data_IF_645046843126
#
_entry.id   IF_645046843126
#
_cell.length_a   1.000
_cell.length_b   1.000
_cell.length_c   1.000
_cell.angle_alpha   90.00
_cell.angle_beta   90.00
_cell.angle_gamma   90.00
#
_symmetry.space_group_name_H-M   'P 1'
#
loop_
_entity.id
_entity.type
_entity.pdbx_description
1 polymer ?
#
# COMPACT_ATOMS: atom_id res chain seq x y z
N UNK A 1 -18.38 -18.00 13.96
CA UNK A 1 -17.39 -18.37 14.66
C UNK A 1 -16.06 -18.06 12.89
N UNK A 2 -15.45 -16.87 13.88
CA UNK A 2 -14.18 -16.16 13.37
C UNK A 2 -13.21 -17.41 12.97
N UNK A 3 -12.80 -17.60 11.77
CA UNK A 3 -12.20 -18.75 11.13
C UNK A 3 -9.98 -18.30 10.78
N UNK A 4 -9.70 -16.79 11.23
CA UNK A 4 -8.56 -16.40 11.28
C UNK A 4 -8.72 -15.97 12.56
N UNK A 5 -6.90 -16.45 13.23
CA UNK A 5 -6.56 -16.69 14.62
C UNK A 5 -6.26 -15.06 14.80
N UNK A 6 -6.64 -14.45 15.72
CA UNK A 6 -6.31 -13.61 16.81
C UNK A 6 -4.98 -13.62 17.31
N UNK A 7 -3.73 -13.33 16.21
CA UNK A 7 -2.60 -13.07 17.42
C UNK A 7 -2.62 -12.59 18.47
N UNK A 8 -2.50 -13.28 19.62
CA UNK A 8 -1.69 -13.39 20.48
C UNK A 8 -0.30 -12.96 20.24
N UNK A 9 0.30 -12.00 19.97
CA UNK A 9 2.08 -11.77 20.14
C UNK A 9 2.89 -12.60 21.27
N UNK A 10 3.10 -13.82 21.54
CA UNK A 10 4.05 -14.50 22.56
C UNK A 10 5.22 -13.75 21.62
N UNK A 11 6.07 -13.28 22.60
CA UNK A 11 7.43 -12.76 22.49
C UNK A 11 8.43 -14.23 22.51
N UNK A 12 8.92 -14.76 21.38
CA UNK A 12 9.76 -15.82 21.76
C UNK A 12 10.84 -15.84 20.44
N UNK A 13 12.02 -14.77 20.75
CA UNK A 13 13.43 -14.69 20.11
C UNK A 13 14.03 -15.83 19.94
N UNK A 14 14.67 -15.68 18.48
CA UNK A 14 15.73 -17.21 18.11
C UNK A 14 16.10 -17.55 16.66
N UNK A 15 17.11 -16.23 16.65
CA UNK A 15 18.28 -16.48 15.41
C UNK A 15 17.73 -17.45 13.51
N UNK A 16 18.48 -16.69 12.98
CA UNK A 16 19.68 -17.27 12.39
C UNK A 16 19.65 -18.01 11.34
N UNK A 17 20.21 -17.51 9.64
CA UNK A 17 20.61 -17.95 8.62
C UNK A 17 19.89 -17.97 7.09
N UNK A 18 20.53 -17.44 6.40
CA UNK A 18 21.91 -17.80 5.44
C UNK A 18 21.81 -18.19 4.12
N UNK A 19 22.10 -17.69 3.44
CA UNK A 19 22.03 -18.00 1.79
C UNK A 19 21.09 -16.94 0.88
N UNK A 20 21.46 -17.07 -0.53
CA UNK A 20 22.72 -16.79 -1.08
C UNK A 20 22.70 -15.68 -1.96
N UNK A 21 23.40 -15.36 -2.20
CA UNK A 21 23.92 -14.01 -3.04
C UNK A 21 23.40 -14.59 -4.35
N UNK A 22 23.18 -13.46 -5.28
CA UNK A 22 22.58 -13.42 -6.29
C UNK A 22 23.44 -12.36 -6.54
N UNK A 23 24.61 -12.73 -7.47
CA UNK A 23 25.33 -12.30 -7.97
C UNK A 23 24.93 -10.66 -9.18
N UNK A 24 25.15 -9.65 -9.66
CA UNK A 24 24.64 -8.28 -10.10
C UNK A 24 24.78 -8.24 -11.48
N UNK A 25 24.66 -9.22 -11.99
CA UNK A 25 24.72 -9.69 -13.71
C UNK A 25 23.62 -10.21 -14.45
N UNK A 26 22.62 -9.97 -14.46
CA UNK A 26 21.86 -10.56 -15.79
C UNK A 26 20.25 -9.71 -15.62
N UNK A 27 20.34 -8.22 -15.64
CA UNK A 27 18.58 -8.20 -15.93
C UNK A 27 19.20 -6.39 -16.92
N UNK A 28 18.68 -6.66 -18.18
CA UNK A 28 18.66 -5.95 -19.22
C UNK A 28 17.81 -4.93 -18.62
N UNK A 29 18.46 -3.89 -18.25
CA UNK A 29 18.47 -2.30 -18.30
C UNK A 29 17.04 -1.91 -17.74
N UNK A 30 16.45 -1.78 -17.04
CA UNK A 30 15.02 -1.09 -16.05
C UNK A 30 15.76 0.50 -16.29
N UNK A 31 16.65 1.03 -15.87
CA UNK A 31 17.41 1.59 -15.34
C UNK A 31 17.59 3.25 -16.89
N UNK A 32 17.46 2.51 -17.72
CA UNK A 32 17.60 2.85 -19.19
C UNK A 32 16.25 3.41 -20.07
N UNK A 33 15.47 2.68 -19.66
CA UNK A 33 14.07 2.78 -19.63
C UNK A 33 13.34 4.03 -18.69
N UNK A 34 13.77 4.17 -17.90
CA UNK A 34 13.63 4.79 -16.66
C UNK A 34 14.03 6.41 -16.77
N UNK A 35 15.37 6.37 -16.95
CA UNK A 35 16.14 7.73 -17.24
C UNK A 35 15.89 8.62 -18.55
N UNK A 36 15.07 7.36 -19.66
CA UNK A 36 14.27 8.22 -21.02
C UNK A 36 12.86 8.39 -20.39
N UNK A 37 12.21 8.25 -19.66
CA UNK A 37 11.03 8.54 -19.32
C UNK A 37 11.31 10.03 -18.27
N UNK A 38 11.96 9.67 -17.61
CA UNK A 38 12.61 10.94 -16.60
C UNK A 38 13.33 12.62 -17.29
N UNK A 39 13.91 12.08 -18.10
CA UNK A 39 14.41 12.95 -19.35
C UNK A 39 12.95 13.64 -20.12
N UNK A 40 12.27 12.77 -20.61
CA UNK A 40 11.23 13.42 -21.36
C UNK A 40 10.12 14.03 -20.56
N UNK A 41 9.64 13.79 -19.26
CA UNK A 41 8.41 14.10 -18.28
C UNK A 41 8.85 14.85 -17.18
N UNK A 42 10.34 15.09 -16.97
CA UNK A 42 10.63 15.03 -15.48
C UNK A 42 9.62 15.62 -14.25
N UNK A 43 8.15 16.60 -14.74
CA UNK A 43 7.06 16.91 -13.63
C UNK A 43 6.46 15.79 -13.48
N UNK A 44 6.23 14.58 -14.03
CA UNK A 44 5.32 13.20 -13.84
C UNK A 44 5.98 12.78 -13.14
N UNK A 45 7.39 11.90 -13.25
CA UNK A 45 8.12 11.63 -12.17
C UNK A 45 7.66 12.03 -10.64
N UNK A 46 8.41 13.73 -10.74
CA UNK A 46 8.33 14.14 -9.58
C UNK A 46 6.71 14.06 -8.74
N UNK A 47 5.79 14.04 -9.87
CA UNK A 47 4.47 13.74 -9.05
C UNK A 47 4.18 12.61 -8.46
N UNK A 48 4.47 11.54 -9.78
CA UNK A 48 4.41 10.15 -8.78
C UNK A 48 5.17 9.89 -7.66
N UNK A 49 6.38 10.46 -7.59
CA UNK A 49 7.37 10.13 -6.59
C UNK A 49 6.69 10.68 -5.41
N UNK A 50 6.43 12.34 -5.37
CA UNK A 50 5.13 12.68 -4.58
C UNK A 50 4.28 12.29 -4.38
N UNK A 51 3.67 11.46 -4.73
CA UNK A 51 2.17 10.54 -4.95
C UNK A 51 2.76 9.43 -3.47
N UNK A 52 3.66 8.34 -4.12
CA UNK A 52 3.99 7.35 -3.28
C UNK A 52 4.48 7.34 -1.83
N UNK A 53 5.13 8.91 -1.67
CA UNK A 53 5.95 9.23 -0.82
C UNK A 53 4.54 9.57 0.63
N UNK A 54 3.38 10.21 0.18
CA UNK A 54 2.44 10.35 0.36
C UNK A 54 1.37 8.96 0.62
N UNK A 55 1.61 8.27 0.12
CA UNK A 55 1.28 6.33 0.31
C UNK A 55 2.16 5.89 1.42
N UNK A 56 3.63 6.07 1.73
CA UNK A 56 4.20 6.02 2.78
C UNK A 56 3.20 6.09 3.51
N UNK A 57 2.91 7.44 3.65
CA UNK A 57 2.30 8.27 5.41
C UNK A 57 1.22 7.28 5.14
N UNK A 58 0.75 7.54 4.40
CA UNK A 58 -1.04 6.33 4.67
C UNK A 58 -0.74 4.95 5.07
N UNK A 59 0.26 4.13 4.93
CA UNK A 59 0.20 3.11 5.14
C UNK A 59 0.90 3.00 6.54
N UNK A 60 1.93 4.04 7.08
CA UNK A 60 2.74 4.28 8.40
C UNK A 60 1.24 4.39 9.41
N UNK A 61 0.46 4.87 9.20
CA UNK A 61 -0.72 5.81 9.80
C UNK A 61 -2.27 4.21 9.52
N UNK A 62 -1.78 3.74 8.50
CA UNK A 62 -2.82 2.42 8.57
C UNK A 62 -1.96 1.20 9.62
N UNK A 63 -0.32 1.24 9.41
CA UNK A 63 0.37 -0.80 10.49
C UNK A 63 0.00 -0.06 11.94
N UNK A 64 0.08 1.85 12.01
CA UNK A 64 -0.48 1.83 13.53
C UNK A 64 -1.24 2.09 14.02
N UNK A 65 -2.49 2.25 13.37
CA UNK A 65 -3.71 1.48 13.96
C UNK A 65 -4.35 0.08 14.72
N UNK A 66 -4.84 0.37 15.83
CA UNK A 66 -4.90 -1.14 16.51
C UNK A 66 -5.29 -2.44 15.88
N UNK A 67 -6.43 -1.85 14.93
CA UNK A 67 -6.93 -3.25 14.00
C UNK A 67 -6.26 -3.48 13.31
N UNK A 68 -4.65 -3.07 13.35
CA UNK A 68 -4.03 -3.54 11.88
C UNK A 68 -2.98 -4.83 11.96
N UNK A 69 -3.12 -5.52 13.23
CA UNK A 69 -2.19 -6.47 14.25
C UNK A 69 -2.85 -7.31 13.15
N UNK A 70 -4.01 -7.64 12.88
CA UNK A 70 -4.14 -8.97 12.34
C UNK A 70 -3.82 -9.07 10.50
N UNK A 71 -3.59 -8.02 10.09
CA UNK A 71 -3.03 -8.42 8.75
C UNK A 71 -1.44 -7.94 8.79
N UNK A 72 -1.00 -7.79 9.31
CA UNK A 72 0.40 -7.66 9.21
C UNK A 72 1.30 -8.72 8.39
N UNK A 73 1.15 -9.90 9.13
CA UNK A 73 1.97 -10.96 8.31
C UNK A 73 1.45 -12.08 7.89
N UNK A 74 1.90 -12.83 6.63
CA UNK A 74 0.84 -13.73 5.56
C UNK A 74 0.20 -14.51 6.69
N UNK A 75 -0.95 -14.91 5.84
CA UNK A 75 -1.85 -16.43 6.73
C UNK A 75 -0.77 -17.29 7.08
N UNK A 76 -0.48 -17.68 8.15
CA UNK A 76 -0.48 -19.43 8.05
C UNK A 76 -1.10 -20.37 7.21
N UNK A 77 -1.01 -21.05 6.08
CA UNK A 77 -1.87 -21.77 5.31
C UNK A 77 -1.50 -22.97 5.96
N UNK A 78 -0.60 -23.16 6.74
CA UNK A 78 -0.51 -24.48 7.74
C UNK A 78 -1.55 -24.59 8.82
N UNK A 79 -1.79 -23.64 9.12
CA UNK A 79 -3.17 -23.78 10.33
C UNK A 79 -4.58 -23.37 9.65
N UNK A 80 -4.58 -22.48 8.44
CA UNK A 80 -5.56 -22.28 7.96
C UNK A 80 -5.63 -22.77 6.54
N UNK A 81 -5.60 -24.17 6.37
CA UNK A 81 -5.22 -24.70 5.64
C UNK A 81 -6.48 -24.53 4.56
N UNK A 82 -7.52 -24.40 4.64
CA UNK A 82 -8.89 -23.99 3.61
C UNK A 82 -9.04 -22.29 3.19
N UNK A 83 -7.92 -21.65 3.31
CA UNK A 83 -7.52 -20.34 3.15
C UNK A 83 -7.62 -20.14 1.54
N UNK A 84 -6.95 -20.90 0.54
CA UNK A 84 -6.57 -20.79 -0.97
C UNK A 84 -8.17 -21.20 -1.96
N UNK A 85 -8.77 -21.78 -0.51
CA UNK A 85 -10.42 -22.22 -1.56
C UNK A 85 -11.25 -21.24 -1.53
N UNK A 86 -10.56 -19.56 -0.75
CA UNK A 86 -11.73 -18.93 -0.47
C UNK A 86 -10.59 -17.52 -1.44
N UNK A 87 -9.40 -17.35 -0.84
CA UNK A 87 -8.87 -16.40 -1.38
C UNK A 87 -7.48 -16.85 -2.42
N UNK A 88 -7.68 -16.18 -3.91
CA UNK A 88 -6.60 -16.53 -4.78
C UNK A 88 -5.55 -15.66 -4.26
N UNK A 89 -5.71 -14.70 -4.39
CA UNK A 89 -4.06 -13.95 -4.04
C UNK A 89 -3.81 -13.22 -2.50
N UNK A 90 -3.26 -14.25 -1.61
CA UNK A 90 -3.35 -13.08 -0.57
C UNK A 90 -1.98 -12.19 -0.50
N UNK A 91 -2.30 -11.34 0.34
CA UNK A 91 -1.59 -9.93 0.58
C UNK A 91 -1.32 -9.76 2.36
N UNK A 92 -0.67 -9.54 2.89
CA UNK A 92 -0.40 -8.87 3.93
C UNK A 92 0.84 -7.39 4.07
N UNK A 93 0.59 -6.46 5.36
CA UNK A 93 1.49 -5.15 5.29
C UNK A 93 2.58 -5.53 5.23
N UNK A 94 3.22 -6.27 5.69
CA UNK A 94 4.76 -7.07 5.39
C UNK A 94 4.73 -6.92 4.19
N UNK A 95 4.33 -7.18 3.04
CA UNK A 95 4.33 -7.77 1.59
C UNK A 95 4.44 -6.62 1.08
N UNK A 96 3.51 -4.98 1.25
CA UNK A 96 3.50 -3.98 0.49
C UNK A 96 4.65 -3.25 1.09
N UNK A 97 4.82 -3.18 2.72
CA UNK A 97 5.89 -2.59 3.40
C UNK A 97 7.21 -2.98 2.43
N UNK A 98 7.10 -4.02 2.10
CA UNK A 98 8.57 -4.13 1.09
C UNK A 98 8.70 -3.92 -0.39
N UNK A 99 7.55 -3.91 -0.86
CA UNK A 99 7.18 -3.64 -2.26
C UNK A 99 7.39 -1.97 -2.46
N UNK A 100 6.97 -1.24 -1.25
CA UNK A 100 7.23 -0.06 -1.03
C UNK A 100 8.63 0.44 -0.88
N UNK A 101 9.32 -0.02 -0.38
CA UNK A 101 10.75 -0.14 -0.06
C UNK A 101 11.64 -0.54 -1.09
N UNK A 102 11.00 -1.23 -2.27
CA UNK A 102 11.87 -1.57 -2.96
C UNK A 102 11.17 -0.93 -4.33
N UNK A 103 10.24 -0.23 -4.55
CA UNK A 103 9.93 0.85 -5.49
C UNK A 103 9.32 0.14 -6.56
N UNK A 104 8.78 -1.17 -5.93
CA UNK A 104 7.29 -2.46 -7.02
C UNK A 104 6.04 -1.67 -7.13
N UNK A 105 6.16 -0.32 -6.82
CA UNK A 105 4.69 0.41 -6.81
C UNK A 105 4.80 1.65 -8.46
N UNK A 106 4.52 1.36 -9.92
CA UNK A 106 4.62 2.12 -10.93
C UNK A 106 3.95 3.40 -10.35
N UNK A 107 2.65 3.46 -9.87
CA UNK A 107 1.45 3.91 -9.18
C UNK A 107 1.03 4.70 -8.04
N UNK A 108 0.81 5.36 -7.60
CA UNK A 108 -0.39 5.11 -6.52
C UNK A 108 -1.37 4.59 -6.07
N UNK A 109 -1.80 3.97 -7.67
CA UNK A 109 -3.36 3.01 -7.28
C UNK A 109 -2.67 1.59 -7.37
N UNK A 110 -1.44 1.66 -7.56
CA UNK A 110 -1.05 -0.32 -7.51
C UNK A 110 -0.41 -0.35 -6.04
N UNK A 111 0.05 0.64 -5.16
CA UNK A 111 -0.24 0.68 -4.06
C UNK A 111 -1.15 0.18 -3.45
N UNK A 112 -2.81 0.95 -3.83
CA UNK A 112 -3.98 1.07 -3.31
C UNK A 112 -4.58 -0.26 -3.27
N UNK A 113 -4.22 -0.92 -4.64
CA UNK A 113 -4.78 -2.26 -4.75
C UNK A 113 -4.21 -3.40 -4.04
N UNK A 114 -3.00 -2.89 -3.49
CA UNK A 114 -2.41 -4.24 -2.72
C UNK A 114 -2.95 -4.21 -1.50
N UNK A 115 -3.01 -3.06 -0.90
CA UNK A 115 -3.94 -2.55 0.43
C UNK A 115 -5.42 -2.80 0.43
N UNK A 116 -6.33 -2.92 -0.69
CA UNK A 116 -7.28 -2.93 -0.62
C UNK A 116 -7.65 -4.92 -0.57
N UNK A 117 -6.69 -5.40 -0.98
CA UNK A 117 -6.95 -6.77 -1.11
C UNK A 117 -6.52 -7.34 -0.14
N UNK A 118 -5.57 -6.87 0.86
CA UNK A 118 -5.79 -7.36 2.27
C UNK A 118 -7.09 -7.45 2.92
N UNK A 119 -7.67 -6.50 2.99
CA UNK A 119 -9.29 -6.15 3.61
C UNK A 119 -9.89 -7.19 3.12
N UNK A 120 -10.16 -6.86 1.38
CA UNK A 120 -11.29 -7.54 0.41
C UNK A 120 -11.06 -9.17 1.11
N UNK A 121 -9.56 -10.12 1.02
CA UNK A 121 -9.09 -10.92 1.60
C UNK A 121 -10.00 -11.39 2.73
N UNK A 122 -10.01 -10.50 4.18
CA UNK A 122 -10.25 -10.77 5.43
C UNK A 122 -12.05 -11.12 5.26
N UNK A 123 -12.56 -10.00 4.60
CA UNK A 123 -14.00 -9.91 3.73
C UNK A 123 -14.68 -11.20 3.50
N UNK A 124 -13.81 -11.31 2.06
CA UNK A 124 -13.91 -12.58 1.51
C UNK A 124 -14.26 -14.00 2.72
N UNK A 125 -13.32 -14.21 3.09
CA UNK A 125 -13.06 -15.20 3.82
C UNK A 125 -13.88 -15.41 5.28
N UNK A 126 -13.69 -14.59 6.58
CA UNK A 126 -14.89 -14.18 7.13
C UNK A 126 -16.06 -13.98 6.67
N UNK A 127 -16.99 -14.89 7.92
CA UNK A 127 -18.33 -14.82 7.85
C UNK A 127 -18.60 -12.92 8.29
N UNK A 128 -20.09 -12.86 7.33
CA UNK A 128 -20.00 -11.27 7.41
C UNK A 128 -20.92 -11.26 9.33
N UNK A 129 -20.59 -10.14 10.06
CA UNK A 129 -21.11 -9.58 11.08
C UNK A 129 -20.23 -10.75 11.97
N UNK A 130 -18.76 -11.19 11.88
CA UNK A 130 -18.15 -11.89 12.65
C UNK A 130 -17.35 -10.53 13.03
N UNK A 131 -16.88 -11.06 14.35
CA UNK A 131 -15.46 -9.58 14.34
C UNK A 131 -14.63 -9.36 13.85
N UNK A 132 -13.85 -10.50 12.69
CA UNK A 132 -12.75 -9.96 12.16
C UNK A 132 -13.44 -9.63 10.72
N UNK A 133 -14.48 -9.95 10.08
CA UNK A 133 -15.39 -9.36 9.22
C UNK A 133 -15.20 -7.77 9.50
N UNK A 134 -16.15 -7.80 10.56
CA UNK A 134 -16.55 -5.95 10.98
C UNK A 134 -15.10 -5.23 10.92
N UNK A 135 -14.12 -5.74 11.77
CA UNK A 135 -12.68 -4.80 11.79
C UNK A 135 -12.37 -4.72 10.27
N UNK A 136 -12.62 -5.84 9.81
CA UNK A 136 -12.04 -5.71 8.48
C UNK A 136 -12.75 -4.72 7.36
N UNK A 137 -13.84 -4.84 7.29
CA UNK A 137 -14.74 -3.27 6.72
C UNK A 137 -14.13 -1.47 7.65
N UNK A 138 -14.02 -1.79 9.05
CA UNK A 138 -14.19 -0.74 9.47
C UNK A 138 -12.40 -0.53 8.50
N UNK A 139 -11.74 -0.78 8.92
CA UNK A 139 -9.92 -0.79 8.34
C UNK A 139 -9.84 -0.32 6.59
N UNK A 140 -10.98 -0.82 5.78
CA UNK A 140 -11.59 -0.96 4.50
C UNK A 140 -11.71 0.72 4.64
N UNK A 141 -12.83 1.21 5.34
CA UNK A 141 -13.30 2.89 5.26
C UNK A 141 -12.10 3.35 5.70
N UNK A 142 -11.41 3.26 6.78
CA UNK A 142 -10.06 3.41 7.35
C UNK A 142 -9.13 3.83 6.02
N UNK A 143 -8.82 3.02 5.27
CA UNK A 143 -7.93 3.09 4.20
C UNK A 143 -8.45 3.94 2.90
N UNK A 144 -9.69 3.90 2.41
CA UNK A 144 -9.98 4.67 1.69
C UNK A 144 -9.93 6.13 1.99
N UNK A 145 -10.36 6.12 3.73
CA UNK A 145 -10.36 8.42 3.89
C UNK A 145 -9.07 8.19 4.11
N UNK A 146 -8.03 7.62 4.28
CA UNK A 146 -6.41 8.74 4.33
C UNK A 146 -5.98 8.50 3.01
N UNK A 147 -6.52 7.35 2.03
CA UNK A 147 -5.69 7.52 0.66
C UNK A 147 -6.74 8.34 -0.13
N UNK A 148 -8.15 8.96 0.03
CA UNK A 148 -8.55 9.51 -0.58
C UNK A 148 -8.21 11.25 -0.31
N UNK A 149 -7.71 11.28 1.24
CA UNK A 149 -7.09 12.46 1.62
C UNK A 149 -5.60 13.12 1.37
N UNK A 150 -5.08 11.72 1.18
CA UNK A 150 -3.68 12.08 1.66
C UNK A 150 -2.79 12.17 0.40
N UNK A 151 -3.67 10.95 -0.63
CA UNK A 151 -3.03 11.37 -1.93
C UNK A 151 -3.88 11.35 -3.07
N UNK A 152 -5.25 11.33 -2.99
CA UNK A 152 -5.79 11.74 -4.20
C UNK A 152 -6.16 13.41 -3.90
N UNK A 153 -6.69 13.43 -2.55
CA UNK A 153 -7.75 14.34 -2.72
C UNK A 153 -5.96 16.12 -2.10
N UNK A 154 -5.20 15.73 -2.65
CA UNK A 154 -4.16 16.50 -2.48
C UNK A 154 -3.85 18.43 -3.37
N UNK A 155 -4.50 19.42 -2.73
CA UNK A 155 -4.00 20.36 -3.50
C UNK A 155 -2.83 21.01 -3.86
N UNK A 156 -2.72 20.63 -5.46
CA UNK A 156 -1.27 20.91 -5.95
C UNK A 156 -1.22 22.24 -6.07
N UNK A 157 0.33 22.11 -4.49
CA UNK A 157 0.95 23.30 -4.46
C UNK A 157 1.60 23.65 -5.90
N UNK A 158 2.00 23.48 -6.54
CA UNK A 158 2.68 23.29 -7.91
C UNK A 158 1.75 23.73 -9.08
N UNK A 159 0.51 23.22 -8.53
CA UNK A 159 -0.75 24.36 -10.00
C UNK A 159 -1.49 25.65 -8.78
N UNK A 160 -0.78 26.09 -7.69
CA UNK A 160 -1.49 27.10 -6.87
C UNK A 160 -0.84 28.66 -7.61
N UNK A 161 0.47 28.19 -8.04
CA UNK A 161 1.27 29.42 -8.98
C UNK A 161 1.06 29.89 -10.17
N UNK A 162 -0.63 29.28 -10.81
CA UNK A 162 -1.14 30.04 -11.79
C UNK A 162 -2.22 31.41 -11.99
N UNK A 163 -2.42 31.64 -10.79
CA UNK A 163 -3.38 32.42 -11.02
C UNK A 163 -3.33 34.09 -10.68
N UNK A 164 -1.91 34.49 -10.63
CA UNK A 164 -2.00 36.04 -10.11
C UNK A 164 -1.51 36.79 -11.82
N UNK A 165 -1.91 36.01 -12.51
CA UNK A 165 -2.01 37.23 -13.90
C UNK A 165 -3.10 36.45 -14.87
N UNK A 166 -4.01 37.18 -14.16
CA UNK A 166 -5.55 37.64 -15.02
C UNK A 166 -5.57 38.94 -14.41
N UNK A 167 -4.85 40.49 -15.15
CA UNK A 167 -5.25 41.59 -15.12
C UNK A 167 -6.75 41.76 -14.76
N UNK A 168 -6.27 43.17 -13.71
CA UNK A 168 -7.52 43.81 -13.34
C UNK A 168 -7.25 44.42 -14.63
N UNK A 169 -9.30 44.93 -15.39
CA UNK A 169 -9.33 45.91 -16.20
C UNK A 169 -10.37 45.57 -17.00
N UNK A 170 -11.32 45.41 -16.52
CA UNK A 170 -12.95 46.19 -17.07
C UNK A 170 -14.09 46.36 -16.06
N UNK A 171 -13.88 47.84 -15.40
CA UNK A 171 -14.94 48.54 -15.22
C UNK A 171 -15.03 49.81 -16.08
N UNK A 172 -16.21 49.15 -16.71
CA UNK A 172 -16.90 50.47 -17.59
C UNK A 172 -18.26 49.66 -17.71
#
# INVERSE_FOLDING_TARGET
>A
EDKWPRFTATIGGGGGGGGAGITVAQCLNVGQMVERVRAAKPRLVSLVAARLERCRCVFNRFWTHEGAEIFQDPVDETVITDYRKYVSEPMCLRDVYKRLCDGDYPTEYDFAEDMRLITDNALTYNTEGSELHELADQMATIFEQLFSHWVVNVPDASLAGRTKDASVDALT
#
